data_IF_919066545021
#
_entry.id   IF_919066545021
#
_cell.length_a   1.000
_cell.length_b   1.000
_cell.length_c   1.000
_cell.angle_alpha   90.00
_cell.angle_beta   90.00
_cell.angle_gamma   90.00
#
_symmetry.space_group_name_H-M   'P 1'
#
loop_
_entity.id
_entity.type
_entity.pdbx_description
1 polymer ?
#
# COMPACT_ATOMS: atom_id res chain seq x y z
N UNK A 1 -23.07 41.45 -18.08
CA UNK A 1 -23.50 40.09 -18.37
C UNK A 1 -23.73 39.16 -19.19
N UNK A 2 -22.76 38.25 -19.22
CA UNK A 2 -22.89 37.10 -20.76
C UNK A 2 -22.09 35.78 -19.99
N UNK A 3 -23.35 35.39 -19.40
CA UNK A 3 -23.05 33.95 -19.28
C UNK A 3 -24.02 33.00 -20.77
N UNK A 4 -22.63 32.17 -21.63
CA UNK A 4 -23.15 31.26 -22.02
C UNK A 4 -22.08 30.05 -21.48
N UNK A 5 -23.34 29.14 -21.01
CA UNK A 5 -22.93 28.20 -21.08
C UNK A 5 -22.54 27.06 -21.99
N UNK A 6 -21.37 26.61 -21.93
CA UNK A 6 -21.24 25.56 -22.70
C UNK A 6 -22.57 24.12 -22.80
N UNK A 7 -23.00 23.67 -23.50
CA UNK A 7 -23.91 22.39 -23.60
C UNK A 7 -23.13 21.30 -22.84
N UNK A 8 -23.27 20.19 -22.02
CA UNK A 8 -22.29 19.52 -21.60
C UNK A 8 -23.13 18.33 -22.12
N UNK A 9 -22.77 17.52 -23.51
CA UNK A 9 -23.09 16.14 -23.66
C UNK A 9 -22.88 15.37 -23.15
N UNK A 10 -23.70 14.56 -22.39
CA UNK A 10 -23.63 13.32 -21.59
C UNK A 10 -24.06 12.02 -22.70
N UNK A 11 -23.63 11.01 -22.79
CA UNK A 11 -23.87 9.97 -23.66
C UNK A 11 -24.04 8.42 -22.76
N UNK A 12 -24.96 7.65 -22.71
CA UNK A 12 -24.90 6.35 -22.64
C UNK A 12 -24.54 5.23 -23.00
N UNK A 13 -23.39 4.44 -22.46
CA UNK A 13 -23.23 3.95 -23.64
C UNK A 13 -23.80 2.39 -23.16
N UNK A 14 -24.73 1.93 -24.26
CA UNK A 14 -25.51 0.50 -23.67
C UNK A 14 -24.49 -0.59 -23.72
N UNK A 15 -25.19 -2.07 -23.67
CA UNK A 15 -24.81 -3.09 -23.31
C UNK A 15 -24.24 -3.78 -25.34
N UNK A 16 -24.24 -2.91 -26.14
CA UNK A 16 -23.64 -3.32 -27.06
C UNK A 16 -22.31 -2.38 -27.70
N UNK A 17 -21.65 -2.88 -27.97
CA UNK A 17 -20.55 -2.40 -28.28
C UNK A 17 -20.63 -1.09 -29.68
N UNK A 18 -20.37 0.26 -28.86
CA UNK A 18 -20.88 1.21 -30.04
C UNK A 18 -19.61 2.11 -30.29
N UNK A 19 -19.06 2.31 -31.67
CA UNK A 19 -18.34 2.43 -32.03
C UNK A 19 -18.56 4.26 -32.10
N UNK A 20 -17.13 5.05 -31.52
CA UNK A 20 -17.78 6.51 -31.57
C UNK A 20 -16.62 6.87 -33.12
N UNK A 21 -17.21 7.60 -33.99
CA UNK A 21 -16.37 8.33 -35.10
C UNK A 21 -16.51 9.76 -34.97
N UNK A 22 -15.29 10.14 -35.35
CA UNK A 22 -15.17 11.62 -35.16
C UNK A 22 -14.92 12.70 -34.11
N UNK A 23 -14.87 11.95 -32.93
CA UNK A 23 -15.09 12.58 -31.72
C UNK A 23 -13.69 12.80 -30.96
N UNK A 24 -13.00 13.58 -30.96
CA UNK A 24 -12.11 13.86 -29.72
C UNK A 24 -12.12 12.96 -28.39
N UNK A 25 -11.44 11.57 -28.09
CA UNK A 25 -11.42 11.33 -27.16
C UNK A 25 -10.86 12.00 -25.91
N UNK A 26 -10.18 12.99 -26.06
CA UNK A 26 -9.49 13.91 -25.10
C UNK A 26 -10.92 14.67 -24.58
N UNK A 27 -11.88 15.06 -25.07
CA UNK A 27 -13.34 15.16 -24.44
C UNK A 27 -14.14 14.61 -23.62
N UNK A 28 -13.79 13.44 -24.12
CA UNK A 28 -14.85 12.72 -22.60
C UNK A 28 -13.72 11.98 -21.83
N UNK A 29 -14.28 12.19 -20.57
CA UNK A 29 -13.89 11.83 -19.54
C UNK A 29 -15.22 10.95 -18.88
N UNK A 30 -14.56 9.17 -19.02
CA UNK A 30 -15.44 8.63 -17.71
C UNK A 30 -16.27 9.59 -16.59
N UNK A 31 -17.39 9.21 -16.41
CA UNK A 31 -18.02 9.57 -15.18
C UNK A 31 -17.53 8.62 -14.13
N UNK A 32 -18.12 7.24 -14.11
CA UNK A 32 -17.68 5.92 -13.35
C UNK A 32 -16.16 6.41 -12.54
N UNK A 33 -15.21 6.91 -13.68
CA UNK A 33 -13.97 7.25 -12.92
C UNK A 33 -13.85 8.46 -12.18
N UNK A 34 -14.78 9.59 -12.60
CA UNK A 34 -14.42 10.67 -11.87
C UNK A 34 -14.90 10.79 -10.56
N UNK A 35 -16.23 9.81 -10.73
CA UNK A 35 -17.24 9.52 -9.08
C UNK A 35 -15.85 8.50 -8.00
N UNK A 36 -15.86 7.74 -8.68
CA UNK A 36 -14.66 6.50 -8.01
C UNK A 36 -13.62 7.57 -7.41
N UNK A 37 -12.87 8.65 -8.36
CA UNK A 37 -11.89 9.25 -7.46
C UNK A 37 -11.90 10.43 -6.46
N UNK A 38 -13.48 10.77 -6.82
CA UNK A 38 -13.83 11.52 -6.14
C UNK A 38 -14.54 10.84 -4.65
N UNK A 39 -14.81 10.02 -4.79
CA UNK A 39 -14.96 9.48 -3.23
C UNK A 39 -13.85 8.56 -2.89
N UNK A 40 -13.04 8.46 -3.45
CA UNK A 40 -11.60 7.83 -2.73
C UNK A 40 -10.99 9.37 -1.76
N UNK A 41 -10.84 10.31 -2.93
CA UNK A 41 -10.24 11.79 -2.11
C UNK A 41 -11.59 11.93 -0.80
N UNK A 42 -12.54 12.01 -0.91
CA UNK A 42 -13.41 11.89 0.12
C UNK A 42 -12.80 11.47 1.34
N UNK A 43 -12.83 9.95 1.50
CA UNK A 43 -12.83 8.75 1.99
C UNK A 43 -11.26 9.52 2.80
N UNK A 44 -10.52 9.13 2.35
CA UNK A 44 -9.03 10.31 2.83
C UNK A 44 -8.87 11.22 3.62
N UNK A 45 -9.34 12.11 3.03
CA UNK A 45 -9.51 13.26 3.89
C UNK A 45 -10.17 13.12 5.24
N UNK A 46 -11.39 12.45 4.96
CA UNK A 46 -12.11 12.47 6.58
C UNK A 46 -11.08 11.28 7.33
N UNK A 47 -10.28 10.75 6.97
CA UNK A 47 -9.74 9.56 7.72
C UNK A 47 -8.53 10.37 7.86
N UNK A 48 -7.83 11.63 7.31
CA UNK A 48 -6.34 11.84 7.62
C UNK A 48 -6.98 13.06 8.85
N UNK A 49 -6.19 12.97 10.47
CA UNK A 49 -6.21 13.67 11.37
C UNK A 49 -5.67 15.38 10.40
N UNK A 50 -6.62 16.55 11.05
CA UNK A 50 -6.15 17.48 10.94
C UNK A 50 -6.41 18.35 12.36
N UNK A 51 -5.58 18.68 13.07
CA UNK A 51 -5.60 19.62 13.89
C UNK A 51 -5.52 20.97 14.00
N UNK A 52 -5.71 22.04 12.78
CA UNK A 52 -5.93 22.82 12.89
C UNK A 52 -6.99 22.66 11.74
N UNK A 53 -8.31 23.39 12.78
CA UNK A 53 -9.41 23.60 12.46
C UNK A 53 -9.96 24.59 10.81
N UNK A 54 -9.04 25.68 10.68
CA UNK A 54 -8.86 26.25 9.58
C UNK A 54 -8.70 25.32 8.79
N UNK A 55 -7.51 24.42 8.12
CA UNK A 55 -6.95 23.65 7.52
C UNK A 55 -8.00 22.74 7.16
N UNK A 56 -8.86 22.24 7.85
CA UNK A 56 -10.05 21.33 8.41
C UNK A 56 -11.22 21.94 7.17
N UNK A 57 -11.57 23.20 7.57
CA UNK A 57 -12.90 24.15 7.09
C UNK A 57 -11.86 23.83 5.46
N UNK A 58 -11.31 24.89 5.30
CA UNK A 58 -11.11 25.16 3.67
C UNK A 58 -10.71 23.48 2.99
N UNK A 59 -10.33 22.16 3.26
CA UNK A 59 -10.59 20.88 2.82
C UNK A 59 -12.01 20.86 2.89
N UNK A 60 -12.87 20.91 3.67
CA UNK A 60 -14.41 20.27 3.69
C UNK A 60 -14.93 21.30 2.60
N UNK A 61 -14.60 22.88 2.18
CA UNK A 61 -14.90 23.59 1.35
C UNK A 61 -14.67 22.82 -0.09
N UNK A 62 -13.70 22.29 0.05
CA UNK A 62 -12.15 21.55 -1.34
C UNK A 62 -12.98 20.98 -1.53
N UNK A 63 -13.48 19.97 -1.06
CA UNK A 63 -14.54 18.59 -1.22
C UNK A 63 -15.84 18.95 -1.91
N UNK A 64 -16.62 20.07 -1.27
CA UNK A 64 -17.71 20.62 -1.42
C UNK A 64 -17.61 21.19 -3.16
N UNK A 65 -16.47 21.58 -3.36
CA UNK A 65 -16.11 22.34 -4.79
C UNK A 65 -15.99 21.53 -5.76
N UNK A 66 -15.37 20.83 -5.11
CA UNK A 66 -14.83 19.27 -6.08
C UNK A 66 -16.87 18.76 -6.46
N UNK A 67 -16.78 18.42 -5.58
CA UNK A 67 -18.71 17.76 -5.64
C UNK A 67 -19.75 18.30 -7.12
N UNK A 68 -19.24 19.90 -6.49
CA UNK A 68 -20.12 20.81 -7.33
C UNK A 68 -20.18 20.61 -8.94
N UNK A 69 -18.53 20.28 -9.13
CA UNK A 69 -18.22 20.13 -10.26
C UNK A 69 -18.36 19.15 -10.93
N UNK A 70 -18.26 18.05 -10.00
CA UNK A 70 -18.73 16.84 -10.52
C UNK A 70 -20.37 16.60 -10.87
N UNK A 71 -21.24 17.15 -10.02
CA UNK A 71 -22.70 17.68 -10.71
C UNK A 71 -23.08 17.98 -11.85
N UNK A 72 -21.64 19.23 -11.71
CA UNK A 72 -22.22 19.85 -13.13
C UNK A 72 -21.79 19.18 -14.17
N UNK A 73 -21.10 17.81 -14.32
CA UNK A 73 -20.91 17.27 -14.92
C UNK A 73 -19.47 17.58 -15.98
N UNK A 74 -18.41 18.21 -15.30
CA UNK A 74 -17.17 18.60 -15.93
C UNK A 74 -16.43 17.23 -15.27
N UNK A 75 -16.38 16.20 -15.27
CA UNK A 75 -15.83 14.82 -15.03
C UNK A 75 -14.29 14.89 -15.23
N UNK A 76 -13.58 15.25 -16.06
CA UNK A 76 -12.01 15.44 -15.81
C UNK A 76 -11.73 16.35 -15.12
N UNK A 77 -12.23 17.74 -14.85
CA UNK A 77 -11.86 18.42 -13.64
C UNK A 77 -11.93 18.11 -12.22
N UNK A 78 -13.35 17.73 -12.48
CA UNK A 78 -13.53 16.97 -10.80
C UNK A 78 -12.49 15.88 -10.46
N UNK A 79 -11.97 14.96 -11.22
CA UNK A 79 -11.30 13.45 -11.18
C UNK A 79 -9.49 14.27 -11.28
N UNK A 80 -9.28 15.08 -12.18
CA UNK A 80 -8.30 16.25 -12.14
C UNK A 80 -7.83 17.16 -10.33
N UNK A 81 -9.16 17.55 -10.29
CA UNK A 81 -8.86 18.63 -8.63
C UNK A 81 -8.96 17.13 -7.69
N UNK A 82 -9.45 16.27 -7.73
CA UNK A 82 -9.44 15.06 -6.31
C UNK A 82 -8.10 14.39 -6.40
N UNK A 83 -7.39 14.13 -7.91
CA UNK A 83 -6.18 13.94 -8.09
C UNK A 83 -4.93 14.90 -7.14
N UNK A 84 -5.38 15.97 -7.32
CA UNK A 84 -4.12 17.25 -7.12
C UNK A 84 -4.49 17.02 -5.44
N UNK A 85 -5.65 17.11 -4.56
CA UNK A 85 -6.13 16.66 -3.18
C UNK A 85 -5.24 15.24 -2.44
N UNK A 86 -5.84 14.52 -3.27
CA UNK A 86 -4.95 12.72 -3.24
C UNK A 86 -3.48 13.25 -3.03
N UNK A 87 -2.49 13.65 -3.84
CA UNK A 87 -1.47 13.65 -4.08
C UNK A 87 -1.16 14.88 -3.11
N UNK A 88 -1.93 15.96 -2.83
CA UNK A 88 -1.26 16.82 -1.53
C UNK A 88 -1.33 15.68 -0.03
N UNK A 89 -2.84 15.65 0.12
CA UNK A 89 -2.68 14.38 1.24
C UNK A 89 -1.91 13.38 1.28
N UNK A 90 -1.43 12.83 0.43
CA UNK A 90 -0.65 12.06 0.07
C UNK A 90 1.31 12.86 0.90
N UNK A 91 1.21 13.77 0.94
CA UNK A 91 2.48 14.62 1.09
C UNK A 91 2.35 15.24 3.01
N UNK A 92 1.00 14.45 3.21
CA UNK A 92 0.30 14.90 4.86
C UNK A 92 0.70 13.17 5.33
N UNK A 93 0.21 12.05 4.39
CA UNK A 93 0.45 10.69 4.98
C UNK A 93 1.12 10.09 6.29
N UNK A 94 0.73 10.80 7.71
CA UNK A 94 1.06 9.71 8.53
C UNK A 94 0.55 8.68 8.95
N UNK A 95 -0.06 8.09 7.34
CA UNK A 95 -0.78 7.04 7.15
C UNK A 95 0.08 5.40 6.79
N UNK A 96 -0.07 4.60 7.44
CA UNK A 96 0.06 3.30 7.47
C UNK A 96 0.73 2.82 6.12
N UNK A 97 1.74 1.78 5.70
CA UNK A 97 2.53 1.52 4.48
C UNK A 97 1.85 0.42 4.64
N UNK A 98 1.65 -0.16 3.47
CA UNK A 98 1.55 -2.23 3.02
C UNK A 98 2.23 -1.96 1.73
N UNK A 99 3.93 -3.11 2.30
CA UNK A 99 4.32 -3.33 0.91
C UNK A 99 4.00 -4.65 1.01
N UNK A 100 3.85 -4.86 -0.67
CA UNK A 100 4.18 -6.65 -0.70
C UNK A 100 5.82 -6.80 -1.38
N UNK A 101 5.88 -8.21 -0.64
CA UNK A 101 6.65 -8.95 -0.95
C UNK A 101 7.37 -8.95 -2.48
N UNK A 102 5.97 -8.70 -3.17
CA UNK A 102 6.38 -8.70 -4.73
C UNK A 102 7.15 -7.55 -5.49
N UNK A 103 7.50 -6.31 -4.76
CA UNK A 103 8.06 -5.20 -4.72
C UNK A 103 9.41 -5.35 -4.24
N UNK A 104 9.98 -6.38 -3.76
CA UNK A 104 11.26 -6.61 -2.95
C UNK A 104 12.50 -6.37 -4.81
N UNK A 105 13.36 -5.60 -4.29
CA UNK A 105 14.21 -4.95 -5.30
C UNK A 105 15.61 -6.12 -5.22
N UNK A 106 15.78 -6.49 -4.22
CA UNK A 106 17.26 -7.45 -4.53
C UNK A 106 17.06 -8.56 -3.45
N UNK A 107 17.30 -9.82 -3.93
CA UNK A 107 16.96 -11.11 -2.89
C UNK A 107 17.65 -12.33 -3.42
N UNK A 108 18.23 -13.10 -2.14
CA UNK A 108 19.22 -14.44 -2.38
C UNK A 108 18.30 -15.67 -2.40
N UNK A 109 16.78 -15.43 -2.18
CA UNK A 109 15.39 -16.17 -2.20
C UNK A 109 15.39 -16.78 -3.57
N UNK A 110 15.05 -18.45 -3.13
CA UNK A 110 14.27 -19.07 -4.67
C UNK A 110 13.15 -18.70 -5.57
N UNK A 111 12.86 -17.41 -5.16
CA UNK A 111 11.94 -16.23 -5.86
C UNK A 111 10.79 -15.92 -5.23
N UNK A 112 10.04 -15.83 -6.57
CA UNK A 112 8.72 -15.29 -6.34
C UNK A 112 7.67 -16.86 -6.33
N UNK A 113 6.91 -17.17 -5.54
CA UNK A 113 5.87 -18.14 -6.23
C UNK A 113 4.74 -18.06 -5.62
N UNK A 114 3.21 -18.61 -6.75
CA UNK A 114 1.76 -18.45 -6.35
C UNK A 114 1.71 -19.08 -4.94
N UNK A 115 0.92 -18.83 -3.89
CA UNK A 115 0.62 -19.20 -2.79
C UNK A 115 -0.87 -18.69 -2.45
N UNK A 116 -1.74 -19.69 -1.85
CA UNK A 116 -2.56 -19.67 -1.47
C UNK A 116 -3.36 -19.08 -0.65
N UNK A 117 -3.93 -18.12 -0.16
CA UNK A 117 -4.28 -17.05 0.56
C UNK A 117 -3.25 -15.76 1.25
N UNK A 118 -2.05 -16.00 0.29
CA UNK A 118 -1.63 -14.78 -0.24
C UNK A 118 -2.06 -13.45 -0.30
N UNK A 119 -1.96 -12.53 0.32
CA UNK A 119 -2.41 -10.81 -0.14
C UNK A 119 -2.66 -10.38 -1.90
N UNK A 120 -1.59 -10.63 -2.26
CA UNK A 120 -1.01 -10.30 -3.72
C UNK A 120 -1.24 -11.71 -4.86
N UNK A 121 -2.17 -13.14 -3.95
CA UNK A 121 -1.92 -14.48 -4.42
C UNK A 121 -0.27 -14.81 -4.70
N UNK A 122 0.92 -14.33 -4.37
CA UNK A 122 1.98 -14.56 -4.45
C UNK A 122 3.01 -14.04 -3.40
N UNK A 123 3.75 -15.25 -2.82
CA UNK A 123 4.74 -14.94 -1.91
C UNK A 123 6.52 -14.43 -2.02
N UNK A 124 7.17 -14.21 -1.75
CA UNK A 124 8.61 -14.26 -1.83
C UNK A 124 9.07 -14.99 -1.30
N UNK A 125 9.58 -16.93 -1.46
CA UNK A 125 9.79 -18.19 -1.10
C UNK A 125 11.35 -18.46 -1.20
N UNK A 126 12.05 -18.64 0.21
CA UNK A 126 13.30 -19.40 0.58
C UNK A 126 12.53 -20.69 0.54
N UNK A 127 13.13 -21.64 -0.05
CA UNK A 127 12.94 -22.89 -0.04
C UNK A 127 14.09 -24.25 -0.20
N UNK A 128 15.00 -24.32 0.45
CA UNK A 128 16.42 -24.50 -0.07
C UNK A 128 16.99 -25.29 1.18
N UNK A 129 17.44 -26.92 0.77
CA UNK A 129 18.12 -27.85 1.91
C UNK A 129 19.36 -27.16 2.46
N UNK A 130 19.91 -26.23 1.99
CA UNK A 130 21.54 -26.26 2.12
C UNK A 130 21.62 -24.53 2.51
N UNK A 131 22.68 -24.34 3.63
CA UNK A 131 22.95 -22.80 3.84
C UNK A 131 23.37 -21.96 2.05
N UNK A 132 22.77 -21.08 2.18
CA UNK A 132 23.70 -20.07 0.82
C UNK A 132 25.35 -19.95 1.08
N UNK A 133 26.14 -20.79 0.34
CA UNK A 133 27.40 -20.73 0.03
C UNK A 133 28.15 -19.83 0.59
N UNK A 134 27.65 -18.47 0.01
CA UNK A 134 28.55 -16.97 -0.05
C UNK A 134 28.20 -15.91 1.03
N UNK A 135 27.08 -15.68 0.89
CA UNK A 135 25.95 -15.07 2.02
C UNK A 135 25.18 -15.60 2.87
N UNK A 136 24.79 -14.71 3.62
CA UNK A 136 22.88 -15.47 4.15
C UNK A 136 22.27 -15.28 3.02
N UNK A 137 20.71 -15.58 3.55
CA UNK A 137 19.90 -15.74 2.73
C UNK A 137 19.45 -14.46 2.96
N UNK A 138 19.03 -13.21 2.09
CA UNK A 138 18.66 -11.73 2.21
C UNK A 138 17.76 -11.85 1.22
N UNK A 139 16.56 -10.94 1.55
CA UNK A 139 15.92 -10.28 0.29
C UNK A 139 16.19 -8.28 1.13
N UNK A 140 15.92 -7.53 0.04
CA UNK A 140 15.40 -6.28 0.57
C UNK A 140 14.98 -5.35 -0.23
N UNK A 141 14.19 -4.46 0.45
CA UNK A 141 13.10 -3.75 -0.38
C UNK A 141 13.85 -2.20 0.02
N UNK A 142 13.08 -1.35 -1.14
CA UNK A 142 13.53 0.17 -0.97
C UNK A 142 11.62 0.77 -1.59
N UNK A 143 12.02 1.68 -0.07
CA UNK A 143 10.78 2.22 0.16
C UNK A 143 11.13 4.17 0.03
N UNK A 144 10.50 4.89 -0.77
CA UNK A 144 10.58 5.80 -0.53
C UNK A 144 9.92 6.87 0.34
N UNK A 145 9.87 7.06 1.58
CA UNK A 145 9.60 7.49 2.90
C UNK A 145 9.36 8.76 2.65
N UNK A 146 8.24 9.57 2.93
CA UNK A 146 7.46 10.84 2.49
C UNK A 146 8.30 11.67 3.57
N UNK A 147 8.41 11.40 4.91
CA UNK A 147 8.05 12.18 6.16
C UNK A 147 9.28 11.47 6.78
N UNK A 148 9.81 12.06 7.94
CA UNK A 148 10.33 11.44 9.50
C UNK A 148 9.20 11.03 10.15
N UNK A 149 9.27 9.46 10.10
CA UNK A 149 8.04 9.25 11.31
C UNK A 149 8.44 7.58 11.78
N UNK A 150 8.10 7.50 12.86
CA UNK A 150 8.45 6.22 13.95
C UNK A 150 7.07 5.22 13.05
N UNK A 151 7.11 3.92 12.67
CA UNK A 151 6.23 2.98 12.46
C UNK A 151 6.40 1.54 13.55
N UNK A 152 5.38 1.55 13.91
CA UNK A 152 5.06 -0.43 14.47
C UNK A 152 5.38 -1.27 12.81
N UNK A 153 6.22 -1.99 12.87
CA UNK A 153 6.88 -2.83 11.45
C UNK A 153 6.28 -4.18 12.50
N UNK A 154 5.19 -4.74 11.11
CA UNK A 154 4.84 -6.12 11.17
C UNK A 154 5.18 -6.90 9.78
N UNK A 155 5.05 -8.21 9.62
CA UNK A 155 5.71 -9.03 8.66
C UNK A 155 4.60 -9.54 8.93
N UNK A 156 4.50 -10.31 7.54
CA UNK A 156 3.26 -11.16 6.96
C UNK A 156 4.47 -12.06 6.03
N UNK A 157 4.50 -13.44 6.86
CA UNK A 157 5.11 -14.61 6.62
C UNK A 157 4.27 -15.73 7.04
N UNK A 158 5.15 -17.06 6.33
CA UNK A 158 5.02 -18.12 6.74
C UNK A 158 4.95 -18.76 8.38
N UNK A 159 4.35 -19.32 9.06
CA UNK A 159 4.06 -19.44 10.25
C UNK A 159 5.16 -19.98 11.28
N UNK A 160 5.56 -19.69 12.34
CA UNK A 160 6.71 -20.12 13.40
C UNK A 160 6.97 -21.66 13.28
N UNK A 161 6.35 -22.25 13.54
CA UNK A 161 6.58 -23.68 13.36
C UNK A 161 6.80 -24.47 12.49
N UNK A 162 6.75 -23.75 11.05
CA UNK A 162 7.47 -24.53 9.62
C UNK A 162 8.58 -23.27 8.84
N UNK A 163 8.41 -21.98 9.75
CA UNK A 163 9.36 -20.98 8.68
C UNK A 163 11.07 -21.40 9.71
N UNK A 164 11.69 -21.17 8.91
CA UNK A 164 13.40 -20.60 9.57
C UNK A 164 13.27 -19.17 10.30
N UNK A 165 14.42 -19.45 11.25
CA UNK A 165 14.15 -18.24 12.12
C UNK A 165 15.20 -16.85 10.96
N UNK A 166 14.45 -15.82 11.37
CA UNK A 166 14.79 -14.62 10.19
C UNK A 166 15.27 -13.68 11.42
N UNK A 167 15.77 -12.43 10.77
CA UNK A 167 15.62 -11.11 11.26
C UNK A 167 15.24 -9.99 10.40
N UNK A 168 14.69 -9.13 10.85
CA UNK A 168 14.44 -7.78 10.18
C UNK A 168 15.21 -6.37 10.86
N UNK A 169 15.78 -5.64 9.22
CA UNK A 169 16.58 -4.59 10.16
C UNK A 169 15.92 -2.95 8.83
N UNK A 170 15.66 -1.91 9.19
CA UNK A 170 15.17 -0.48 8.44
C UNK A 170 16.50 0.42 8.70
N UNK A 171 17.08 0.32 6.92
CA UNK A 171 18.20 1.05 6.75
C UNK A 171 19.35 0.98 7.74
N UNK A 172 19.82 -0.19 8.09
CA UNK A 172 20.78 -0.29 8.53
C UNK A 172 20.71 -0.11 10.58
N UNK A 173 19.55 0.07 10.99
CA UNK A 173 18.58 -0.28 12.08
C UNK A 173 19.62 -1.26 12.74
N UNK A 174 19.50 -1.85 14.26
CA UNK A 174 19.57 -3.17 14.46
C UNK A 174 18.59 -4.27 14.19
N UNK A 175 19.41 -5.57 14.03
CA UNK A 175 17.96 -6.74 13.43
C UNK A 175 17.26 -6.93 14.87
N UNK A 176 15.95 -7.14 14.28
CA UNK A 176 15.00 -7.27 14.74
C UNK A 176 14.25 -8.51 14.59
N UNK A 177 13.98 -9.25 15.83
CA UNK A 177 13.17 -10.96 15.25
C UNK A 177 11.60 -10.57 15.66
N UNK A 178 10.90 -11.00 14.71
CA UNK A 178 9.49 -11.29 14.77
C UNK A 178 8.95 -12.00 16.12
N UNK A 179 7.97 -11.24 17.14
CA UNK A 179 7.88 -11.50 18.02
C UNK A 179 6.62 -12.85 18.34
N UNK A 180 6.89 -13.91 18.31
CA UNK A 180 5.99 -15.64 17.66
C UNK A 180 4.92 -15.28 18.76
N UNK A 181 4.83 -14.51 19.79
CA UNK A 181 3.24 -13.93 20.76
C UNK A 181 2.32 -13.40 20.53
N UNK A 182 2.75 -12.84 18.94
CA UNK A 182 1.72 -11.92 18.65
C UNK A 182 1.16 -12.25 17.39
N UNK A 183 1.47 -13.62 16.97
CA UNK A 183 1.14 -14.50 15.60
C UNK A 183 -0.34 -14.38 15.04
N UNK A 184 -0.68 -13.93 14.32
CA UNK A 184 -2.33 -13.74 14.00
C UNK A 184 -2.14 -14.72 12.21
N UNK A 185 -2.69 -15.73 12.53
CA UNK A 185 -2.57 -16.18 11.35
C UNK A 185 -3.78 -16.20 10.44
N UNK A 186 -3.50 -16.34 9.14
CA UNK A 186 -4.31 -16.19 8.54
C UNK A 186 -3.72 -16.80 6.64
N UNK A 187 -5.07 -16.76 5.73
CA UNK A 187 -4.21 -18.09 4.48
C UNK A 187 -4.09 -19.38 4.85
N UNK A 188 -3.36 -20.30 3.71
CA UNK A 188 -3.28 -21.47 3.93
C UNK A 188 -1.69 -21.37 4.41
N UNK A 189 -0.95 -21.38 5.94
CA UNK A 189 0.05 -21.36 6.68
C UNK A 189 1.29 -20.14 6.75
N UNK A 190 -0.07 -18.78 6.61
CA UNK A 190 1.03 -17.41 6.86
C UNK A 190 0.13 -17.29 7.96
N UNK A 191 1.22 -15.94 8.57
CA UNK A 191 0.79 -15.80 9.91
C UNK A 191 1.16 -14.21 9.73
N UNK A 192 0.62 -13.14 10.84
CA UNK A 192 1.46 -12.07 10.73
C UNK A 192 1.82 -11.77 11.90
N UNK A 193 3.06 -10.80 11.84
CA UNK A 193 4.15 -10.93 13.43
C UNK A 193 4.59 -9.44 13.67
N UNK A 194 4.15 -9.32 14.88
CA UNK A 194 5.17 -7.45 14.86
C UNK A 194 6.36 -8.08 15.16
N UNK A 195 7.69 -7.07 14.70
CA UNK A 195 8.39 -6.81 14.56
C UNK A 195 9.21 -6.20 15.56
N UNK A 196 8.59 -4.57 15.99
CA UNK A 196 9.58 -3.86 16.51
C UNK A 196 9.11 -2.23 16.41
N UNK A 197 9.94 -1.74 15.89
CA UNK A 197 9.72 -0.18 15.57
C UNK A 197 10.17 0.06 14.96
N UNK A 198 10.32 0.97 13.33
CA UNK A 198 10.84 1.17 12.20
C UNK A 198 10.63 2.91 12.21
N UNK A 199 12.03 3.47 12.20
CA UNK A 199 12.30 5.23 12.21
C UNK A 199 12.48 5.23 10.75
N UNK A 200 11.34 5.49 9.46
CA UNK A 200 11.70 6.26 8.54
C UNK A 200 12.04 7.24 8.17
N UNK A 201 13.12 8.05 7.75
CA UNK A 201 13.45 9.31 7.41
C UNK A 201 13.22 9.70 6.24
N UNK A 202 13.04 10.51 5.22
CA UNK A 202 12.70 11.47 4.43
C UNK A 202 13.62 11.06 2.94
N UNK A 203 13.08 10.45 2.17
CA UNK A 203 14.13 9.86 1.12
C UNK A 203 13.76 8.38 0.54
N UNK A 204 15.03 7.93 0.05
CA UNK A 204 15.26 6.50 0.13
C UNK A 204 15.58 5.85 1.21
N UNK A 205 15.05 4.75 1.96
CA UNK A 205 14.62 3.93 2.51
C UNK A 205 14.93 2.17 2.04
N UNK A 206 15.59 1.35 3.27
CA UNK A 206 15.62 0.11 2.78
C UNK A 206 14.81 -0.80 4.13
N UNK A 207 14.31 -2.10 3.92
CA UNK A 207 13.91 -3.17 4.84
C UNK A 207 14.29 -4.16 4.05
N UNK A 208 15.51 -4.70 5.19
CA UNK A 208 16.23 -5.83 5.07
C UNK A 208 15.51 -7.03 5.67
N UNK A 209 15.42 -7.74 5.00
CA UNK A 209 15.13 -9.25 6.03
C UNK A 209 16.19 -10.52 5.58
N UNK A 210 16.90 -10.98 6.36
CA UNK A 210 17.59 -12.15 6.44
C UNK A 210 17.29 -13.87 7.48
N UNK A 211 17.64 -14.21 6.47
CA UNK A 211 17.23 -15.94 7.88
C UNK A 211 18.68 -16.20 8.25
N UNK A 212 18.21 -16.88 9.49
CA UNK A 212 19.40 -16.90 10.34
C UNK A 212 19.94 -18.28 10.48
N UNK A 213 18.98 -19.02 10.10
CA UNK A 213 19.41 -20.54 10.49
C UNK A 213 18.14 -21.44 9.75
N UNK A 214 18.43 -22.93 9.56
CA UNK A 214 17.10 -23.92 9.18
C UNK A 214 16.02 -23.63 9.95
N UNK A 215 14.85 -24.11 9.21
CA UNK A 215 14.06 -24.56 10.03
C UNK A 215 14.16 -25.62 11.58
N UNK A 216 13.26 -26.54 11.93
CA UNK A 216 12.61 -27.50 12.86
C UNK A 216 13.17 -28.80 11.93
N UNK A 217 12.87 -29.04 10.70
CA UNK A 217 13.41 -29.79 9.73
C UNK A 217 14.78 -30.34 9.13
N UNK A 218 15.38 -29.02 9.44
CA UNK A 218 16.64 -29.06 9.30
C UNK A 218 16.96 -28.25 7.28
N UNK A 219 15.75 -27.58 7.32
CA UNK A 219 15.58 -26.99 5.61
C UNK A 219 15.60 -25.47 5.88
N UNK A 220 15.87 -24.66 5.12
CA UNK A 220 15.97 -23.04 4.69
C UNK A 220 14.68 -23.14 4.32
N UNK A 221 13.41 -22.34 5.21
CA UNK A 221 12.04 -22.17 4.17
C UNK A 221 11.60 -21.11 4.61
N UNK A 222 11.39 -20.17 4.25
CA UNK A 222 10.61 -18.48 4.53
C UNK A 222 9.56 -18.11 3.84
N UNK A 223 8.55 -18.01 3.50
CA UNK A 223 7.45 -17.31 2.35
C UNK A 223 7.41 -16.26 3.21
N UNK A 224 7.73 -14.76 2.80
CA UNK A 224 7.26 -13.50 2.57
C UNK A 224 6.11 -13.04 1.86
N UNK A 225 5.12 -12.96 2.45
CA UNK A 225 3.60 -11.92 1.61
C UNK A 225 3.77 -10.93 1.53
N UNK A 226 3.70 -9.90 3.04
CA UNK A 226 3.75 -8.79 3.02
C UNK A 226 4.85 -7.94 4.24
N UNK A 227 5.09 -6.50 3.88
CA UNK A 227 5.64 -6.13 5.45
C UNK A 227 4.38 -4.88 5.66
N UNK A 228 4.24 -4.27 6.59
CA UNK A 228 3.10 -3.69 6.82
C UNK A 228 3.99 -2.64 7.94
N UNK A 229 3.95 -1.03 7.66
CA UNK A 229 4.34 -0.34 8.71
C UNK A 229 3.30 0.38 9.28
N UNK A 230 2.55 0.64 10.57
CA UNK A 230 1.69 1.04 11.24
C UNK A 230 1.91 2.10 12.04
N UNK A 231 1.23 3.21 11.58
CA UNK A 231 1.66 4.68 12.55
C UNK A 231 1.09 4.59 13.93
N UNK A 232 1.91 4.80 14.70
CA UNK A 232 1.74 4.46 15.84
C UNK A 232 0.32 5.42 16.48
N UNK A 233 -0.62 6.29 15.81
CA UNK A 233 -1.69 6.78 16.18
C UNK A 233 -2.95 5.85 15.20
N UNK A 234 -2.65 5.35 14.75
CA UNK A 234 -3.65 4.58 13.57
C UNK A 234 -3.90 3.17 14.72
N UNK A 235 -3.85 2.66 15.59
CA UNK A 235 -4.31 2.07 16.22
C UNK A 235 -4.42 0.89 15.58
N UNK A 236 -3.90 -0.03 14.62
CA UNK A 236 -4.33 -0.60 13.09
C UNK A 236 -3.42 -1.86 13.89
N UNK A 237 -4.32 -2.96 13.81
CA UNK A 237 -3.76 -4.48 13.96
C UNK A 237 -4.52 -5.81 12.71
N UNK A 238 -2.94 -6.19 12.14
CA UNK A 238 -3.49 -6.40 10.80
C UNK A 238 -3.81 -7.60 11.09
N UNK A 239 -5.08 -8.32 10.61
CA UNK A 239 -5.73 -9.34 10.49
C UNK A 239 -6.17 -9.83 9.51
N UNK A 240 -6.29 -11.16 8.90
CA UNK A 240 -6.04 -11.50 7.28
C UNK A 240 -5.05 -11.57 6.14
N UNK A 241 -5.98 -11.68 5.11
CA UNK A 241 -5.50 -11.46 3.71
C UNK A 241 -5.83 -9.81 2.91
N UNK A 242 -6.62 -9.57 3.87
CA UNK A 242 -6.90 -7.92 3.42
C UNK A 242 -6.33 -6.83 3.73
N UNK A 243 -5.83 -5.80 2.35
CA UNK A 243 -5.47 -5.25 2.28
C UNK A 243 -6.24 -3.92 2.46
N UNK A 244 -5.92 -3.41 4.16
CA UNK A 244 -6.76 -2.21 4.73
C UNK A 244 -7.00 -1.07 3.59
N UNK A 245 -7.45 0.08 3.67
CA UNK A 245 -7.84 1.11 3.01
C UNK A 245 -6.83 2.06 3.09
N UNK A 246 -5.59 2.27 3.09
CA UNK A 246 -4.86 2.70 3.33
C UNK A 246 -4.10 3.64 1.95
N UNK A 247 -3.74 4.87 1.79
CA UNK A 247 -2.85 4.93 1.10
C UNK A 247 -1.85 4.38 0.25
N UNK A 248 -2.10 3.21 -1.14
CA UNK A 248 -0.55 3.07 -1.81
C UNK A 248 0.72 4.36 -2.00
N UNK A 249 1.57 4.05 -1.17
CA UNK A 249 2.61 5.01 -1.41
C UNK A 249 4.03 4.36 -2.64
N UNK A 250 3.35 4.09 -3.98
CA UNK A 250 4.77 3.42 -5.27
C UNK A 250 4.60 4.72 -5.83
N UNK A 251 6.00 5.19 -6.21
CA UNK A 251 5.99 6.25 -6.82
C UNK A 251 7.48 5.60 -7.86
#
# INVERSE_FOLDING_TARGET
SSSRSNPLYTMTIGTRPTVLRNISFSLFFPRETAEAEVAKMEKLVKSTPIDDDTERKLMDLSIKNIKEVLKNGAFGTAFGMAREIIGQSSRLSDASLWIESSTLTRTAFTGFRAYNGATDGTVLLLDEPERAPLTEYYASMTINAQNNKSYELWIGMSRSDVSSPCEISNSGSPWMVPDPSTERRYGDGLAWYKVGTASLYEGPQTIDVKVTGPNQAGRYYLAIDAILLVAEDDGFIPEGDAKPAFVNIMR
#
